data_IF_501537269941
#
_entry.id   IF_501537269941
#
_cell.length_a   1.000
_cell.length_b   1.000
_cell.length_c   1.000
_cell.angle_alpha   90.00
_cell.angle_beta   90.00
_cell.angle_gamma   90.00
#
_symmetry.space_group_name_H-M   'P 1'
#
loop_
_entity.id
_entity.type
_entity.pdbx_description
1 polymer ?
#
# COMPACT_ATOMS: atom_id res chain seq x y z
N UNK A 1 -21.71 12.08 -70.72
CA UNK A 1 -21.18 12.37 -71.89
C UNK A 1 -19.92 12.97 -71.24
N UNK A 2 -18.60 12.45 -71.79
CA UNK A 2 -17.62 13.21 -71.57
C UNK A 2 -16.76 13.19 -70.84
N UNK A 3 -15.37 12.91 -70.40
CA UNK A 3 -14.03 12.19 -71.12
C UNK A 3 -13.10 11.47 -70.45
N UNK A 4 -13.11 10.52 -71.36
CA UNK A 4 -11.40 9.88 -71.06
C UNK A 4 -10.34 10.68 -70.34
N UNK A 5 -9.36 9.94 -69.56
CA UNK A 5 -8.48 8.50 -70.01
C UNK A 5 -7.36 8.49 -68.82
N UNK A 6 -7.02 7.41 -68.18
CA UNK A 6 -5.58 6.85 -68.40
C UNK A 6 -4.54 7.12 -67.76
N UNK A 7 -4.18 6.10 -66.65
CA UNK A 7 -3.06 4.95 -65.97
C UNK A 7 -1.21 5.80 -66.17
N UNK A 8 -0.83 5.48 -64.61
CA UNK A 8 0.48 4.84 -64.93
C UNK A 8 1.19 4.97 -63.39
N UNK A 9 1.63 4.21 -62.69
CA UNK A 9 3.09 3.90 -62.14
C UNK A 9 4.24 4.55 -61.35
N UNK A 10 4.21 4.04 -59.95
CA UNK A 10 5.75 3.54 -59.33
C UNK A 10 6.74 4.26 -58.83
N UNK A 11 6.68 3.96 -57.24
CA UNK A 11 8.07 4.26 -56.91
C UNK A 11 8.40 5.75 -56.71
N UNK A 12 10.14 5.75 -55.25
CA UNK A 12 10.10 5.39 -54.07
C UNK A 12 11.42 6.01 -53.57
N UNK A 13 11.43 6.20 -52.38
CA UNK A 13 12.71 6.62 -52.15
C UNK A 13 13.14 8.07 -50.86
N UNK A 14 13.59 8.34 -50.35
CA UNK A 14 14.96 9.01 -49.92
C UNK A 14 14.15 10.91 -49.54
N UNK A 15 14.55 11.51 -48.51
CA UNK A 15 15.61 11.04 -47.35
C UNK A 15 15.41 12.41 -46.64
N UNK A 16 16.50 12.42 -45.56
CA UNK A 16 16.04 13.88 -44.13
C UNK A 16 15.05 14.68 -43.83
N UNK A 17 15.03 14.71 -42.64
CA UNK A 17 15.79 15.83 -41.66
C UNK A 17 15.17 15.52 -39.86
N UNK A 18 15.45 16.27 -39.05
CA UNK A 18 15.80 15.56 -37.91
C UNK A 18 15.60 15.53 -36.65
N UNK A 19 15.81 14.56 -35.78
CA UNK A 19 16.01 15.16 -34.27
C UNK A 19 14.75 15.82 -33.01
N UNK A 20 14.49 14.98 -32.40
CA UNK A 20 14.26 15.59 -30.83
C UNK A 20 14.61 14.44 -30.05
N UNK A 21 16.07 14.33 -30.01
CA UNK A 21 16.26 13.48 -28.83
C UNK A 21 15.62 14.39 -27.33
N UNK A 22 14.80 13.31 -26.80
CA UNK A 22 14.39 13.86 -25.40
C UNK A 22 14.99 13.45 -24.12
N UNK A 23 16.12 14.75 -24.28
CA UNK A 23 16.77 14.70 -23.18
C UNK A 23 16.05 15.22 -21.72
N UNK A 24 15.78 13.75 -20.96
CA UNK A 24 15.48 13.55 -19.93
C UNK A 24 16.30 14.46 -18.88
N UNK A 25 15.81 15.59 -18.88
CA UNK A 25 16.51 16.50 -17.69
C UNK A 25 15.46 16.53 -16.33
N UNK A 26 16.59 16.09 -15.28
CA UNK A 26 16.15 16.24 -14.25
C UNK A 26 15.69 17.41 -13.45
N UNK A 27 14.70 17.76 -13.87
CA UNK A 27 14.24 18.80 -12.54
C UNK A 27 12.86 18.34 -11.72
N UNK A 28 13.31 18.56 -10.27
CA UNK A 28 14.04 19.35 -9.31
C UNK A 28 12.49 19.84 -9.06
N UNK A 29 11.68 19.42 -8.75
CA UNK A 29 10.70 19.42 -7.37
C UNK A 29 10.09 18.15 -7.43
N UNK A 30 9.98 17.58 -6.20
CA UNK A 30 9.25 16.02 -5.95
C UNK A 30 7.88 16.30 -6.05
N UNK A 31 7.17 16.71 -7.04
CA UNK A 31 5.87 16.36 -7.54
C UNK A 31 5.40 14.75 -6.55
N UNK A 32 4.51 14.82 -5.83
CA UNK A 32 3.96 14.08 -5.09
C UNK A 32 2.95 13.48 -6.00
N UNK A 33 3.18 12.50 -7.29
CA UNK A 33 2.53 12.25 -8.33
C UNK A 33 2.77 10.85 -8.28
N UNK A 34 1.07 10.26 -8.65
CA UNK A 34 1.41 8.67 -9.12
C UNK A 34 2.05 8.16 -9.75
N UNK A 35 2.70 6.91 -9.79
CA UNK A 35 3.77 6.67 -11.06
C UNK A 35 2.91 6.27 -12.19
N UNK A 36 1.92 5.97 -11.80
CA UNK A 36 0.66 6.03 -12.88
C UNK A 36 -0.86 5.81 -12.43
N UNK A 37 -1.59 5.45 -13.55
CA UNK A 37 -3.08 4.98 -13.69
C UNK A 37 -3.28 4.03 -13.80
N UNK A 38 -4.66 3.35 -13.19
CA UNK A 38 -5.51 1.98 -13.59
C UNK A 38 -5.84 1.91 -14.83
N UNK A 39 -6.53 0.66 -15.19
CA UNK A 39 -7.40 0.60 -16.23
C UNK A 39 -8.72 1.40 -15.91
N UNK A 40 -9.19 1.69 -14.68
CA UNK A 40 -10.19 2.32 -13.94
C UNK A 40 -9.67 3.78 -13.85
N UNK A 41 -8.52 4.16 -14.03
CA UNK A 41 -8.03 5.58 -14.17
C UNK A 41 -8.01 6.04 -12.65
N UNK A 42 -7.83 5.24 -11.61
CA UNK A 42 -7.39 5.41 -10.66
C UNK A 42 -6.16 5.44 -10.53
N UNK A 43 -4.98 6.40 -9.35
CA UNK A 43 -3.62 6.90 -9.08
C UNK A 43 -2.96 5.26 -8.36
N UNK A 44 -2.26 5.24 -8.33
CA UNK A 44 -0.95 4.26 -7.93
C UNK A 44 0.40 4.45 -7.55
N UNK A 45 0.96 3.90 -6.32
CA UNK A 45 2.67 3.78 -6.73
C UNK A 45 3.03 2.60 -6.89
N UNK A 46 3.98 2.20 -7.06
CA UNK A 46 4.57 0.81 -7.36
C UNK A 46 5.51 0.88 -6.13
N UNK A 47 5.63 -0.34 -5.64
CA UNK A 47 6.16 -1.29 -4.02
C UNK A 47 7.30 -1.87 -4.86
N UNK A 48 7.15 -2.07 -5.96
CA UNK A 48 8.11 -3.63 -6.56
C UNK A 48 7.17 -3.67 -8.10
N UNK A 49 8.44 -4.54 -8.94
CA UNK A 49 7.85 -4.63 -10.23
C UNK A 49 6.52 -5.24 -10.40
N UNK A 50 6.24 -5.92 -9.71
CA UNK A 50 5.18 -6.63 -9.15
C UNK A 50 3.55 -6.21 -8.38
N UNK A 51 4.01 -5.40 -7.18
CA UNK A 51 3.16 -4.64 -6.15
C UNK A 51 2.67 -3.17 -6.17
N UNK A 52 1.41 -2.79 -6.48
CA UNK A 52 1.26 -1.56 -6.19
C UNK A 52 0.28 -0.93 -4.84
N UNK A 53 0.87 -0.09 -4.36
CA UNK A 53 -0.67 0.50 -4.06
C UNK A 53 -1.11 1.85 -4.87
N UNK A 54 -2.37 1.85 -4.40
CA UNK A 54 -3.88 2.75 -5.68
C UNK A 54 -4.50 3.12 -4.35
N UNK A 55 -5.21 4.48 -4.50
CA UNK A 55 -6.58 4.40 -4.31
C UNK A 55 -7.90 4.49 -4.91
N UNK A 56 -8.63 3.71 -5.21
CA UNK A 56 -9.42 3.42 -6.00
C UNK A 56 -11.21 3.77 -4.80
N UNK A 57 -12.30 3.66 -5.84
CA UNK A 57 -13.32 3.67 -5.04
C UNK A 57 -14.60 2.78 -5.70
N UNK A 58 -14.92 2.40 -4.64
CA UNK A 58 -16.05 1.35 -5.05
C UNK A 58 -17.37 1.95 -3.81
N UNK A 59 -18.40 1.32 -4.73
CA UNK A 59 -19.97 1.86 -4.28
C UNK A 59 -19.91 3.23 -3.31
N UNK A 60 -19.35 4.22 -3.32
CA UNK A 60 -19.29 5.37 -2.74
C UNK A 60 -18.17 5.58 -1.67
N UNK A 61 -17.06 4.45 -1.47
CA UNK A 61 -16.21 4.47 -0.39
C UNK A 61 -14.96 4.28 -1.32
N UNK A 62 -14.22 4.90 -0.94
CA UNK A 62 -12.46 5.23 -1.10
C UNK A 62 -11.93 4.26 -0.20
N UNK A 63 -11.00 3.58 -1.07
CA UNK A 63 -10.39 2.09 -0.28
C UNK A 63 -8.54 2.41 -1.29
N UNK A 64 -7.79 2.45 0.19
CA UNK A 64 -6.22 2.12 -0.02
C UNK A 64 -5.92 0.62 -0.46
N UNK A 65 -5.57 0.41 -1.80
CA UNK A 65 -5.41 -0.79 -1.94
C UNK A 65 -3.71 -1.19 -1.84
N UNK A 66 -3.75 -2.18 -1.42
CA UNK A 66 -1.82 -3.03 -1.22
C UNK A 66 -2.17 -4.28 -2.54
N UNK A 67 -1.63 -4.20 -3.31
CA UNK A 67 -2.10 -5.91 -4.45
C UNK A 67 -1.03 -5.95 -5.08
N UNK A 68 -0.90 -7.30 -5.07
CA UNK A 68 0.35 -8.03 -6.02
C UNK A 68 -0.51 -8.10 -7.72
N UNK A 69 0.11 -7.94 -8.56
CA UNK A 69 -0.38 -8.02 -10.26
C UNK A 69 0.74 -8.63 -10.66
N UNK A 70 -0.27 -9.47 -11.83
CA UNK A 70 0.25 -10.44 -12.84
C UNK A 70 0.65 -10.32 -14.35
N UNK A 71 0.93 -10.44 -14.90
CA UNK A 71 0.52 -10.03 -16.17
C UNK A 71 -0.09 -11.20 -17.06
N UNK A 72 -0.98 -11.17 -17.75
CA UNK A 72 -1.34 -12.06 -19.03
C UNK A 72 -1.70 -11.65 -20.17
N UNK A 73 -1.11 -12.04 -21.18
CA UNK A 73 -1.75 -11.74 -22.45
C UNK A 73 -1.45 -9.86 -22.50
N UNK A 74 0.25 -9.91 -22.11
CA UNK A 74 0.07 -8.39 -22.07
C UNK A 74 -0.03 -7.00 -21.62
N UNK A 75 -1.47 -7.57 -20.39
CA UNK A 75 -1.75 -6.80 -19.37
C UNK A 75 -1.81 -6.95 -17.94
N UNK A 76 -1.74 -5.97 -17.22
CA UNK A 76 -1.06 -6.34 -15.79
C UNK A 76 -2.54 -6.12 -15.23
N UNK A 77 -2.93 -7.57 -14.72
CA UNK A 77 -4.09 -7.50 -13.51
C UNK A 77 -3.65 -7.59 -12.27
N UNK A 78 -5.01 -6.96 -11.71
CA UNK A 78 -5.03 -7.83 -10.20
C UNK A 78 -4.44 -9.07 -9.82
N UNK A 79 -3.91 -9.25 -9.11
CA UNK A 79 -4.27 -10.90 -8.26
C UNK A 79 -4.52 -10.79 -6.67
N UNK A 80 -4.62 -12.15 -6.62
CA UNK A 80 -5.53 -13.10 -5.61
C UNK A 80 -4.94 -12.12 -4.05
N UNK A 81 -3.68 -11.97 -4.28
CA UNK A 81 -2.46 -11.71 -3.16
C UNK A 81 -2.52 -10.30 -3.05
N UNK A 82 -3.46 -9.45 -2.01
CA UNK A 82 -3.49 -7.99 -1.72
C UNK A 82 -4.44 -7.90 -0.62
N UNK A 83 -4.52 -6.53 -0.19
CA UNK A 83 -5.57 -6.20 0.82
C UNK A 83 -6.31 -4.87 0.18
N UNK A 84 -7.33 -4.64 0.22
CA UNK A 84 -8.22 -3.30 0.25
C UNK A 84 -8.46 -2.59 1.67
N UNK A 85 -7.82 -1.38 1.87
CA UNK A 85 -7.58 -0.80 3.43
C UNK A 85 -8.80 0.50 3.26
N UNK A 86 -9.99 -0.05 4.12
CA UNK A 86 -10.84 1.02 3.91
C UNK A 86 -10.02 2.82 4.72
N UNK A 87 -10.56 3.64 4.47
CA UNK A 87 -10.11 5.33 5.04
C UNK A 87 -9.96 4.75 6.67
N UNK A 88 -10.74 4.40 7.27
CA UNK A 88 -10.59 3.79 8.52
C UNK A 88 -9.49 2.95 9.15
N UNK A 89 -9.69 1.85 8.05
CA UNK A 89 -7.88 0.95 8.63
C UNK A 89 -6.60 1.50 7.97
N UNK A 90 -6.78 2.51 7.04
CA UNK A 90 -5.65 3.10 6.83
C UNK A 90 -5.05 4.00 7.39
N UNK A 91 -5.81 4.85 8.18
CA UNK A 91 -5.71 5.82 9.66
C UNK A 91 -4.94 4.66 10.42
N UNK A 92 -5.52 3.32 11.28
CA UNK A 92 -5.48 3.01 11.98
C UNK A 92 -3.50 2.37 11.74
N UNK A 93 -3.58 1.84 10.28
CA UNK A 93 -2.11 1.58 10.14
C UNK A 93 -0.60 2.85 10.18
N UNK A 94 -1.26 3.64 9.38
CA UNK A 94 -0.28 5.52 9.85
C UNK A 94 0.16 5.37 11.10
N UNK A 95 -1.32 5.28 12.39
CA UNK A 95 -1.01 5.29 13.69
C UNK A 95 0.44 4.47 13.92
N UNK A 96 -0.01 3.39 13.52
CA UNK A 96 1.31 2.25 14.11
C UNK A 96 2.72 2.50 13.19
N UNK A 97 2.39 3.12 12.05
CA UNK A 97 3.97 2.85 11.65
C UNK A 97 5.00 3.42 12.61
N UNK A 98 5.24 3.88 13.28
CA UNK A 98 6.52 4.36 14.23
C UNK A 98 6.75 3.12 15.30
N UNK A 99 5.44 2.70 15.28
CA UNK A 99 5.46 1.31 16.14
C UNK A 99 6.69 0.07 15.39
N UNK A 100 5.78 0.08 14.44
CA UNK A 100 6.15 -0.71 13.20
C UNK A 100 7.82 -0.66 12.89
N UNK A 101 7.95 0.58 12.82
CA UNK A 101 9.41 0.73 12.13
C UNK A 101 10.33 0.74 13.46
N UNK A 102 10.15 0.93 14.87
CA UNK A 102 10.76 0.08 15.94
C UNK A 102 10.82 -1.03 16.22
N UNK A 103 10.16 -1.63 15.83
CA UNK A 103 9.89 -3.08 15.88
C UNK A 103 10.87 -3.55 15.13
N UNK A 104 10.85 -3.16 13.74
CA UNK A 104 11.83 -3.17 12.43
C UNK A 104 13.30 -3.36 12.69
N UNK A 105 13.44 -2.05 13.26
CA UNK A 105 15.06 -1.79 13.83
C UNK A 105 15.66 -2.34 14.48
N UNK A 106 14.53 -3.52 15.67
CA UNK A 106 15.51 -4.15 16.83
C UNK A 106 15.09 -5.13 16.07
N UNK A 107 15.08 -5.40 15.39
CA UNK A 107 15.46 -7.11 14.48
C UNK A 107 16.53 -6.80 13.77
N UNK A 108 17.31 -5.57 13.67
CA UNK A 108 18.31 -5.33 12.93
C UNK A 108 17.72 -4.38 11.15
N UNK A 109 16.92 -4.39 10.92
CA UNK A 109 16.64 -3.82 9.87
C UNK A 109 16.34 -2.05 9.75
N UNK A 110 17.28 -1.60 8.65
CA UNK A 110 16.92 -0.39 8.73
C UNK A 110 16.09 0.37 7.72
N UNK A 111 14.85 1.31 7.97
CA UNK A 111 13.83 1.73 7.11
C UNK A 111 14.09 3.06 7.23
N UNK A 112 14.41 3.43 6.49
CA UNK A 112 14.94 4.85 5.00
C UNK A 112 12.93 5.48 5.13
N UNK A 113 13.77 6.77 5.41
CA UNK A 113 12.12 7.27 5.82
C UNK A 113 12.37 7.56 7.67
N UNK A 114 12.51 7.03 8.46
CA UNK A 114 12.24 7.00 9.84
C UNK A 114 13.54 8.00 10.29
N UNK A 115 13.75 9.01 10.47
CA UNK A 115 14.88 9.48 11.32
C UNK A 115 14.39 10.38 12.01
N UNK A 116 14.19 9.16 13.12
CA UNK A 116 13.39 9.64 14.68
C UNK A 116 14.24 10.59 15.68
N UNK A 117 15.55 11.35 14.93
CA UNK A 117 15.72 12.68 15.81
C UNK A 117 15.01 13.74 15.64
N UNK A 118 13.86 13.96 15.85
CA UNK A 118 12.66 14.63 16.08
C UNK A 118 12.20 14.13 17.98
N UNK A 119 12.48 14.85 19.07
CA UNK A 119 11.98 14.54 20.35
C UNK A 119 10.63 15.45 20.49
N UNK A 120 9.26 14.83 20.04
CA UNK A 120 8.29 15.14 19.80
C UNK A 120 6.78 14.55 20.49
N UNK A 121 6.85 13.28 20.50
CA UNK A 121 5.90 12.70 20.95
C UNK A 121 5.80 11.21 21.74
N UNK A 122 6.46 11.61 22.40
CA UNK A 122 6.62 10.44 23.81
C UNK A 122 5.86 10.65 24.98
N UNK A 123 4.52 11.17 24.95
CA UNK A 123 3.51 10.68 25.88
C UNK A 123 1.88 10.16 25.43
N UNK A 124 1.89 9.64 26.21
CA UNK A 124 0.39 9.02 25.95
C UNK A 124 0.58 7.39 26.09
N UNK A 125 0.76 6.64 26.59
CA UNK A 125 1.00 5.19 27.17
C UNK A 125 0.47 5.18 28.78
N UNK A 126 -0.84 5.52 29.19
CA UNK A 126 -0.84 5.13 30.68
C UNK A 126 -0.69 3.49 30.95
N UNK A 127 0.85 3.22 31.32
CA UNK A 127 0.73 1.84 32.00
C UNK A 127 -0.16 1.75 32.82
N UNK A 128 -0.63 0.66 33.14
CA UNK A 128 -1.52 0.08 34.18
C UNK A 128 -0.85 -1.29 34.77
N UNK A 129 -0.19 -0.99 36.06
CA UNK A 129 -0.29 -1.90 37.12
C UNK A 129 1.31 -0.89 37.99
N UNK A 130 0.60 -1.11 39.01
CA UNK A 130 0.24 -1.97 40.71
C UNK A 130 -0.06 -1.50 41.52
N UNK A 131 -0.83 -2.14 42.17
CA UNK A 131 -0.40 -2.19 43.86
C UNK A 131 -0.98 -3.67 44.23
N UNK A 132 -0.47 -4.17 44.97
CA UNK A 132 -0.73 -5.62 45.39
C UNK A 132 -0.27 -5.49 47.26
N UNK A 133 -1.32 -5.52 47.98
CA UNK A 133 -0.95 -5.90 49.49
C UNK A 133 -2.08 -6.64 49.77
N UNK A 134 -1.58 -8.03 50.41
CA UNK A 134 -2.42 -9.07 50.96
C UNK A 134 -2.84 -8.65 52.59
N UNK A 135 -4.41 -9.10 53.18
CA UNK A 135 -4.59 -9.86 54.62
C UNK A 135 -5.89 -10.38 54.54
N UNK A 136 -5.87 -11.54 55.19
CA UNK A 136 -7.28 -12.12 56.38
C UNK A 136 -8.28 -12.54 55.51
N UNK A 137 -8.94 -13.58 55.28
CA UNK A 137 -9.87 -14.32 55.35
C UNK A 137 -10.87 -14.36 56.26
N UNK A 138 -12.06 -14.67 56.74
CA UNK A 138 -12.82 -15.48 57.36
C UNK A 138 -13.77 -16.56 56.76
N UNK A 139 -13.52 -17.59 57.40
CA UNK A 139 -14.50 -18.70 57.14
C UNK A 139 -15.59 -19.07 56.75
N UNK A 140 -16.05 -19.99 55.94
CA UNK A 140 -17.29 -20.65 56.30
C UNK A 140 -17.30 -22.01 55.73
N UNK A 141 -17.73 -23.18 56.71
CA UNK A 141 -17.38 -24.62 56.40
C UNK A 141 -19.37 -24.23 56.12
N UNK A 142 -19.09 -25.21 54.66
CA UNK A 142 -20.22 -26.48 54.61
C UNK A 142 -19.94 -27.84 54.11
N UNK A 143 -19.51 -28.73 54.28
CA UNK A 143 -19.45 -29.99 54.28
C UNK A 143 -20.67 -31.29 53.78
N UNK A 144 -20.93 -31.36 52.99
CA UNK A 144 -21.59 -32.80 52.70
C UNK A 144 -21.33 -33.36 51.24
N UNK A 145 -20.28 -34.05 51.00
CA UNK A 145 -20.85 -35.64 51.25
C UNK A 145 -21.47 -36.24 49.83
N UNK A 146 -21.30 -37.61 49.53
CA UNK A 146 -21.43 -38.22 48.71
C UNK A 146 -21.00 -38.20 47.14
N UNK A 147 -20.45 -39.11 46.14
CA UNK A 147 -20.41 -40.92 46.18
C UNK A 147 -21.91 -41.34 46.20
N UNK A 148 -21.77 -41.72 44.75
CA UNK A 148 -21.14 -43.11 43.86
C UNK A 148 -21.35 -42.81 42.34
N UNK A 149 -20.06 -43.40 41.46
CA UNK A 149 -20.06 -44.59 40.85
C UNK A 149 -21.18 -45.09 40.60
N UNK A 150 -21.92 -45.63 39.36
CA UNK A 150 -22.53 -46.21 38.33
C UNK A 150 -22.53 -45.72 36.49
#
# INVERSE_FOLDING_TARGET
>A
MARTSTTKKRAADSDSEPETVSKRIKSGTTSLESDGKDDDGNPYWELSNKRRVGVSDFSKKTFVNIREYYDKDGKTLPGKKGISLSIEQYNAFLKAIPYINAALRSKGLIVEGDTADEPGNTDLIPATKAKKERKKSPKANIETTSEEED
#
